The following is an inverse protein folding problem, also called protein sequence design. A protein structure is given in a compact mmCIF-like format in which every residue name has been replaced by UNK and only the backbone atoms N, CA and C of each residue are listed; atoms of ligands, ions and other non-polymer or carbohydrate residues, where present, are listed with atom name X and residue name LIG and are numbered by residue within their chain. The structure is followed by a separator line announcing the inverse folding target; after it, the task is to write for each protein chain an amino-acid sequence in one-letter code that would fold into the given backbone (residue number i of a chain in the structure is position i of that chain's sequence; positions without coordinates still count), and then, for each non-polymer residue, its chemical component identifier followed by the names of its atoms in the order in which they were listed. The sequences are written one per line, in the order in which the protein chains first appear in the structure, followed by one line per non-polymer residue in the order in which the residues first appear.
data_IF_831095364438
#
_entry.id   IF_831095364438
#
_cell.length_a   1.000
_cell.length_b   1.000
_cell.length_c   1.000
_cell.angle_alpha   90.00
_cell.angle_beta   90.00
_cell.angle_gamma   90.00
#
_symmetry.space_group_name_H-M   'P 1'
#
loop_
_entity.id
_entity.type
_entity.pdbx_description
1 polymer ?
#
# COMPACT_ATOMS: atom_id res chain seq x y z
N UNK A 1 14.47 14.62 -9.12
CA UNK A 1 13.41 13.41 -9.25
C UNK A 1 12.98 11.87 -8.50
N UNK A 2 12.01 11.79 -7.91
CA UNK A 2 11.87 11.36 -7.50
C UNK A 2 11.96 9.76 -8.20
N UNK A 3 12.24 8.77 -7.94
CA UNK A 3 12.40 7.33 -8.18
C UNK A 3 10.64 6.56 -7.64
N UNK A 4 10.44 6.17 -9.35
CA UNK A 4 9.10 5.71 -9.01
C UNK A 4 9.25 4.44 -8.36
N UNK A 5 8.34 3.39 -7.86
CA UNK A 5 8.76 2.44 -7.26
C UNK A 5 8.97 0.78 -7.96
N UNK A 6 8.22 1.05 -8.98
CA UNK A 6 8.13 0.20 -10.23
C UNK A 6 10.01 -0.07 -10.78
N UNK A 7 10.37 1.18 -10.47
CA UNK A 7 12.24 1.30 -10.89
C UNK A 7 13.07 0.82 -9.98
N UNK A 8 12.23 0.10 -9.03
CA UNK A 8 13.12 -0.57 -7.36
C UNK A 8 13.66 -1.91 -8.62
N UNK A 9 12.82 -2.42 -9.19
CA UNK A 9 12.69 -4.06 -10.13
C UNK A 9 14.03 -3.98 -11.31
N UNK A 10 14.48 -2.68 -10.87
CA UNK A 10 15.62 -2.65 -12.01
C UNK A 10 16.70 -2.68 -11.11
N UNK A 11 16.43 -3.59 -9.66
CA UNK A 11 17.29 -4.24 -8.86
C UNK A 11 17.09 -5.55 -7.94
N UNK A 12 16.52 -6.08 -9.27
CA UNK A 12 15.95 -7.38 -8.54
C UNK A 12 16.52 -8.20 -7.79
N UNK A 13 17.83 -8.54 -8.45
CA UNK A 13 18.72 -9.45 -7.85
C UNK A 13 19.52 -9.37 -6.70
N UNK A 14 18.95 -8.10 -6.07
CA UNK A 14 19.25 -7.56 -5.21
C UNK A 14 17.84 -7.63 -3.93
N UNK A 15 16.50 -8.11 -4.33
CA UNK A 15 15.17 -8.46 -3.35
C UNK A 15 15.33 -9.20 -3.32
N UNK A 16 14.95 -10.04 -4.42
CA UNK A 16 15.02 -12.00 -4.24
C UNK A 16 15.86 -12.36 -4.33
N UNK A 17 16.06 -13.77 -4.26
CA UNK A 17 17.26 -14.97 -3.73
C UNK A 17 16.88 -15.92 -4.58
N UNK A 18 17.38 -16.85 -4.78
CA UNK A 18 17.48 -18.56 -4.97
C UNK A 18 16.89 -19.29 -3.77
N UNK A 19 17.64 -18.63 -2.76
CA UNK A 19 17.87 -19.09 -1.56
C UNK A 19 16.64 -18.53 -0.39
N UNK A 20 15.84 -19.41 0.51
CA UNK A 20 14.76 -19.04 1.50
C UNK A 20 15.48 -17.29 1.90
N UNK A 21 14.45 -15.95 1.72
CA UNK A 21 14.98 -14.46 2.16
C UNK A 21 13.65 -14.15 2.74
N UNK A 22 13.88 -12.87 3.41
CA UNK A 22 13.27 -11.78 3.67
C UNK A 22 13.97 -10.92 3.05
N UNK A 23 13.08 -9.94 2.10
CA UNK A 23 12.71 -8.40 1.89
C UNK A 23 11.99 -7.58 2.58
N UNK A 24 11.92 -6.55 3.13
CA UNK A 24 11.64 -5.03 3.62
C UNK A 24 11.77 -3.79 2.93
N UNK A 25 10.34 -4.14 1.78
CA UNK A 25 10.62 -3.28 0.89
C UNK A 25 9.55 -1.94 1.41
N UNK A 26 10.39 -0.66 1.79
CA UNK A 26 9.42 0.76 1.77
C UNK A 26 9.51 1.55 0.23
N UNK A 27 7.79 1.53 0.09
CA UNK A 27 7.58 2.05 -1.10
C UNK A 27 7.34 3.82 -0.70
N UNK A 28 7.13 4.34 -1.95
CA UNK A 28 7.17 5.75 -1.46
C UNK A 28 6.04 6.35 -2.65
N UNK A 29 5.34 6.05 -3.68
CA UNK A 29 4.96 6.49 -4.68
C UNK A 29 3.38 6.88 -4.49
N UNK A 30 3.20 6.00 -3.58
CA UNK A 30 1.58 6.05 -2.72
C UNK A 30 1.74 7.22 -1.62
N UNK A 31 2.88 8.03 -1.59
CA UNK A 31 2.88 8.85 -0.30
C UNK A 31 2.63 10.16 -0.88
N UNK A 32 1.74 10.87 -0.07
CA UNK A 32 1.52 12.44 -0.37
C UNK A 32 2.30 13.73 0.02
N UNK A 33 2.33 14.15 -0.67
CA UNK A 33 0.88 15.38 -1.17
C UNK A 33 0.61 14.92 -2.55
N UNK A 34 -0.72 15.14 -2.58
CA UNK A 34 -1.09 14.80 -4.31
C UNK A 34 -1.43 15.77 -5.13
N UNK A 35 -0.02 16.50 -5.18
CA UNK A 35 -0.15 17.97 -5.76
C UNK A 35 0.71 17.82 -7.25
N UNK A 36 0.36 18.61 -8.22
CA UNK A 36 0.87 19.46 -9.11
C UNK A 36 3.19 19.23 -9.15
N UNK A 37 3.48 19.62 -7.86
CA UNK A 37 4.69 18.95 -7.87
C UNK A 37 4.94 17.61 -7.54
N UNK A 38 4.20 16.41 -7.44
CA UNK A 38 4.44 15.11 -7.25
C UNK A 38 4.26 14.63 -8.86
N UNK A 39 3.81 15.17 -9.74
CA UNK A 39 2.82 14.77 -11.02
C UNK A 39 4.36 14.02 -12.22
N UNK A 40 5.41 13.51 -11.50
CA UNK A 40 6.26 12.65 -12.23
C UNK A 40 5.90 11.75 -11.25
N UNK A 41 4.96 11.27 -10.30
CA UNK A 41 5.10 10.29 -10.05
C UNK A 41 3.21 9.37 -10.17
N UNK A 42 2.39 10.68 -10.23
CA UNK A 42 1.25 10.72 -11.07
C UNK A 42 1.17 10.32 -12.25
N UNK A 43 1.81 11.30 -12.86
CA UNK A 43 1.97 11.81 -14.57
C UNK A 43 1.58 9.71 -15.42
N UNK A 44 2.01 8.73 -14.98
CA UNK A 44 1.82 7.67 -15.80
C UNK A 44 0.56 7.20 -15.98
N UNK A 45 -0.13 7.17 -15.04
CA UNK A 45 -1.05 6.90 -14.41
C UNK A 45 -2.54 7.72 -14.28
N UNK A 46 -2.23 9.07 -14.32
CA UNK A 46 -3.22 10.20 -14.61
C UNK A 46 -4.57 10.17 -15.71
N UNK A 47 -4.64 9.31 -16.96
CA UNK A 47 -5.13 8.77 -17.57
C UNK A 47 -5.65 7.73 -17.24
N UNK A 48 -5.23 7.24 -16.94
CA UNK A 48 -5.90 6.10 -16.48
C UNK A 48 -6.89 5.77 -15.13
N UNK A 49 -6.31 6.98 -14.45
CA UNK A 49 -7.11 7.12 -13.15
C UNK A 49 -8.47 7.79 -13.43
N UNK A 50 -8.11 8.88 -13.92
CA UNK A 50 -9.49 9.57 -14.72
C UNK A 50 -10.32 8.65 -15.40
N UNK A 51 -10.14 7.69 -16.22
CA UNK A 51 -11.15 6.29 -16.51
C UNK A 51 -11.41 5.78 -15.87
N UNK A 52 -10.87 5.73 -14.25
CA UNK A 52 -11.37 4.36 -13.76
C UNK A 52 -12.20 4.88 -12.61
N UNK A 53 -11.77 5.72 -11.94
CA UNK A 53 -13.15 6.60 -10.91
C UNK A 53 -14.43 7.24 -11.60
N UNK A 54 -15.30 6.62 -10.98
CA UNK A 54 -16.14 6.82 -10.77
C UNK A 54 -16.20 8.12 -9.59
N UNK A 55 -16.46 9.05 -10.51
CA UNK A 55 -16.31 10.85 -9.35
C UNK A 55 -18.28 10.74 -9.27
N UNK A 56 -18.68 10.15 -9.22
CA UNK A 56 -20.18 10.20 -8.69
C UNK A 56 -20.36 9.44 -6.97
N UNK A 57 -19.12 8.70 -7.20
CA UNK A 57 -19.01 8.22 -5.85
C UNK A 57 -18.00 8.90 -4.77
N UNK A 58 -17.25 9.70 -5.35
CA UNK A 58 -16.49 10.87 -4.62
C UNK A 58 -17.14 11.89 -3.90
N UNK A 59 -16.78 12.20 -2.62
CA UNK A 59 -17.18 13.17 -1.90
C UNK A 59 -17.01 14.69 -2.13
N UNK A 60 -15.99 14.82 -3.38
CA UNK A 60 -15.82 15.96 -3.16
C UNK A 60 -16.63 17.33 -3.79
N UNK A 61 -15.89 18.56 -3.27
CA UNK A 61 -17.21 19.89 -3.21
C UNK A 61 -16.56 20.64 -4.25
N UNK A 62 -15.23 20.28 -4.45
CA UNK A 62 -14.39 21.62 -5.19
C UNK A 62 -13.71 20.50 -6.29
N UNK A 63 -13.11 21.72 -7.30
CA UNK A 63 -12.86 20.73 -8.44
C UNK A 63 -10.97 20.39 -7.94
N UNK A 64 -10.58 21.10 -7.02
CA UNK A 64 -9.01 20.93 -6.14
C UNK A 64 -9.25 19.51 -5.69
N UNK A 65 -10.23 19.31 -4.92
CA UNK A 65 -10.51 17.99 -4.05
C UNK A 65 -10.21 17.04 -4.93
N UNK A 66 -10.95 16.96 -6.49
CA UNK A 66 -11.60 16.34 -7.31
C UNK A 66 -10.14 15.52 -7.61
N UNK A 67 -9.04 16.71 -8.51
CA UNK A 67 -8.11 16.62 -9.01
C UNK A 67 -7.05 16.05 -7.76
N UNK A 68 -7.05 16.50 -6.67
CA UNK A 68 -6.06 16.30 -5.45
C UNK A 68 -6.24 13.88 -5.70
N UNK A 69 -7.75 13.77 -5.18
CA UNK A 69 -8.28 12.81 -5.26
C UNK A 69 -7.44 11.57 -6.50
N UNK A 70 -7.62 12.28 -7.58
CA UNK A 70 -6.93 11.58 -9.05
C UNK A 70 -5.84 11.56 -9.00
N UNK A 71 -4.98 11.96 -8.16
CA UNK A 71 -3.27 11.91 -7.83
C UNK A 71 -3.17 11.49 -6.86
N UNK A 72 -4.28 10.89 -6.14
CA UNK A 72 -3.98 10.23 -4.90
C UNK A 72 -4.32 8.39 -5.61
N UNK A 73 -5.05 8.12 -6.39
CA UNK A 73 -5.32 7.00 -7.05
C UNK A 73 -4.05 7.10 -7.81
N UNK A 74 -3.94 7.97 -8.68
CA UNK A 74 -2.46 7.43 -9.44
C UNK A 74 -1.22 7.07 -9.17
N UNK A 75 -1.48 7.82 -7.91
CA UNK A 75 0.29 7.21 -7.16
C UNK A 75 -0.21 6.13 -6.67
N UNK A 76 -1.15 5.75 -6.37
CA UNK A 76 -1.54 4.38 -5.56
C UNK A 76 -1.05 3.38 -6.73
N UNK A 77 -2.05 3.77 -8.13
CA UNK A 77 -1.57 2.77 -9.10
C UNK A 77 -0.36 2.66 -9.46
N UNK A 78 0.79 3.11 -9.29
CA UNK A 78 1.98 3.23 -9.44
C UNK A 78 2.09 2.36 -8.23
N UNK A 79 2.14 2.51 -7.33
CA UNK A 79 2.85 1.25 -6.13
C UNK A 79 1.90 -0.42 -6.54
N UNK A 80 0.83 -0.10 -6.94
CA UNK A 80 -0.38 -1.93 -7.30
C UNK A 80 0.80 -2.33 -8.61
N UNK A 81 1.18 -1.34 -9.45
CA UNK A 81 2.08 -1.97 -10.92
C UNK A 81 3.35 -2.57 -10.14
N UNK A 82 3.90 -1.85 -9.24
CA UNK A 82 5.29 -2.64 -8.78
C UNK A 82 5.01 -3.96 -7.82
N UNK A 83 4.01 -3.97 -6.84
CA UNK A 83 3.67 -5.26 -6.19
C UNK A 83 3.24 -6.59 -7.33
N UNK A 84 1.66 -5.73 -7.78
CA UNK A 84 1.01 -6.64 -8.73
C UNK A 84 1.67 -7.12 -10.28
N UNK A 85 2.56 -6.10 -11.11
CA UNK A 85 2.28 -6.19 -12.59
C UNK A 85 3.95 -6.76 -13.07
N UNK A 86 4.73 -6.92 -11.92
CA UNK A 86 5.99 -7.07 -12.20
C UNK A 86 6.54 -7.96 -11.33
N UNK A 87 6.48 -8.36 -10.12
CA UNK A 87 7.23 -8.68 -9.32
C UNK A 87 6.92 -10.24 -8.84
N UNK A 88 5.37 -10.29 -8.98
CA UNK A 88 4.36 -11.39 -8.92
C UNK A 88 4.42 -12.16 -10.38
N UNK A 89 3.99 -11.51 -11.00
CA UNK A 89 3.59 -12.21 -12.73
C UNK A 89 4.83 -12.78 -13.54
N UNK A 90 6.07 -12.10 -13.19
CA UNK A 90 7.14 -12.15 -14.21
C UNK A 90 7.81 -13.35 -14.28
N UNK A 91 8.33 -13.76 -13.04
CA UNK A 91 9.00 -15.18 -12.75
C UNK A 91 8.72 -15.82 -11.87
N UNK A 92 7.45 -16.17 -11.71
CA UNK A 92 6.97 -17.57 -10.73
C UNK A 92 7.12 -17.76 -9.73
N UNK A 93 7.72 -16.35 -8.82
CA UNK A 93 7.83 -16.30 -7.69
C UNK A 93 6.78 -16.50 -6.84
N UNK A 94 5.50 -16.12 -7.00
CA UNK A 94 3.89 -16.14 -6.70
C UNK A 94 3.63 -17.27 -6.11
N UNK A 95 3.74 -18.21 -6.43
CA UNK A 95 3.86 -20.00 -5.70
C UNK A 95 4.61 -19.89 -4.27
N UNK A 96 6.07 -19.51 -4.17
CA UNK A 96 6.57 -19.32 -3.29
C UNK A 96 6.89 -18.40 -2.49
N UNK A 97 5.80 -17.50 -2.29
CA UNK A 97 5.96 -15.71 -2.13
C UNK A 97 4.72 -15.60 -0.91
N UNK A 98 4.78 -15.18 0.37
CA UNK A 98 4.44 -14.64 1.01
C UNK A 98 4.02 -13.01 1.17
N UNK A 99 3.42 -12.73 0.62
CA UNK A 99 3.31 -10.51 0.75
C UNK A 99 2.33 -10.32 1.29
N UNK A 100 3.29 -9.35 2.63
CA UNK A 100 2.38 -8.73 3.65
C UNK A 100 2.43 -7.36 3.44
N UNK A 101 1.67 -6.87 3.35
CA UNK A 101 1.39 -5.48 3.15
C UNK A 101 0.85 -4.68 4.31
N UNK A 102 1.37 -3.56 4.52
CA UNK A 102 0.94 -2.75 5.40
C UNK A 102 1.24 -1.22 5.20
N UNK A 103 1.01 -0.45 6.12
CA UNK A 103 1.20 0.93 5.90
C UNK A 103 1.74 1.51 7.29
N UNK A 104 2.38 2.34 7.35
CA UNK A 104 2.82 3.37 8.39
C UNK A 104 1.59 4.35 9.23
N UNK A 105 1.15 4.62 8.16
CA UNK A 105 -0.09 6.02 8.82
C UNK A 105 -1.11 5.71 7.44
N UNK A 106 -2.22 6.55 8.11
CA UNK A 106 -3.40 6.61 6.96
C UNK A 106 -3.03 7.51 5.85
N UNK A 107 -3.71 7.79 4.71
CA UNK A 107 -3.18 8.71 3.75
C UNK A 107 -3.85 10.35 4.19
N UNK A 108 -2.92 10.95 5.22
CA UNK A 108 -3.15 12.15 5.89
C UNK A 108 -2.91 13.54 5.41
N UNK A 109 -2.15 12.69 3.89
CA UNK A 109 -1.57 14.15 3.28
C UNK A 109 -2.64 15.00 2.08
N UNK A 110 -3.55 14.51 2.33
CA UNK A 110 -4.86 15.25 1.23
C UNK A 110 -5.31 17.45 2.05
N UNK A 111 -5.26 17.97 1.14
CA UNK A 111 -4.95 18.64 1.94
C UNK A 111 -6.45 19.67 2.76
N UNK A 112 -7.30 19.20 2.45
CA UNK A 112 -8.73 18.93 3.40
C UNK A 112 -8.61 18.00 4.72
N UNK A 113 -8.88 18.02 5.63
CA UNK A 113 -8.85 16.79 6.87
C UNK A 113 -10.85 16.54 6.35
N UNK A 114 -11.20 17.32 6.35
CA UNK A 114 -12.99 17.17 6.41
C UNK A 114 -12.85 16.01 4.95
N UNK A 115 -12.15 16.44 3.84
CA UNK A 115 -12.59 15.72 2.47
C UNK A 115 -12.04 14.06 2.65
N UNK A 116 -10.89 14.02 3.78
CA UNK A 116 -10.36 12.62 4.09
C UNK A 116 -11.46 11.97 5.42
N UNK A 117 -12.32 12.39 5.64
CA UNK A 117 -13.14 11.88 6.73
C UNK A 117 -14.71 11.48 5.46
N UNK A 118 -14.58 12.40 4.88
CA UNK A 118 -15.52 12.02 3.88
C UNK A 118 -15.05 10.83 2.83
N UNK A 119 -14.22 11.06 2.60
CA UNK A 119 -13.82 9.66 1.90
C UNK A 119 -13.74 8.33 2.23
N UNK A 120 -13.26 7.99 3.30
CA UNK A 120 -13.56 7.18 4.69
C UNK A 120 -14.48 6.61 4.92
N UNK A 121 -15.72 7.67 4.67
CA UNK A 121 -16.94 7.88 5.66
C UNK A 121 -16.89 7.64 7.18
N UNK A 122 -15.81 8.38 7.86
CA UNK A 122 -15.74 8.14 9.19
C UNK A 122 -15.11 9.47 9.72
N UNK A 123 -16.01 9.63 11.02
CA UNK A 123 -15.50 11.36 12.12
C UNK A 123 -14.92 11.02 13.29
N UNK A 124 -14.94 9.41 13.30
CA UNK A 124 -13.79 8.79 14.38
C UNK A 124 -12.46 9.21 14.55
N UNK A 125 -11.42 9.50 14.73
CA UNK A 125 -10.33 10.14 14.57
C UNK A 125 -9.31 8.88 15.02
N UNK A 126 -10.20 7.89 15.83
CA UNK A 126 -9.44 6.41 15.59
C UNK A 126 -9.36 5.68 14.49
N UNK A 127 -10.26 5.77 14.21
CA UNK A 127 -11.06 4.92 13.02
C UNK A 127 -10.89 5.53 11.53
N UNK A 128 -10.53 6.73 11.77
CA UNK A 128 -9.57 7.72 10.62
C UNK A 128 -8.30 6.90 9.99
N UNK A 129 -7.43 6.81 11.23
CA UNK A 129 -6.35 5.95 11.33
C UNK A 129 -6.02 4.70 10.77
N UNK A 130 -7.51 3.88 10.60
CA UNK A 130 -7.68 2.38 10.26
C UNK A 130 -6.83 2.50 9.39
N UNK A 131 -6.16 1.68 8.86
CA UNK A 131 -5.70 1.15 7.73
C UNK A 131 -5.22 -0.37 7.36
N UNK A 132 -5.11 -1.00 6.12
CA UNK A 132 -5.41 -2.32 6.09
C UNK A 132 -4.46 -2.96 6.08
N UNK A 133 -4.02 -4.40 7.06
CA UNK A 133 -3.29 -5.33 6.85
C UNK A 133 -3.64 -6.37 6.13
N UNK A 134 -2.33 -6.35 4.97
CA UNK A 134 -3.06 -7.92 3.99
C UNK A 134 -1.56 -8.79 3.97
N UNK A 135 -2.01 -10.33 4.43
CA UNK A 135 -1.05 -11.21 4.40
C UNK A 135 -1.97 -12.14 3.27
N UNK A 136 -1.16 -11.99 1.69
CA UNK A 136 -1.61 -13.08 0.31
C UNK A 136 -0.18 -13.87 0.72
N UNK A 137 -0.45 -14.74 -0.22
CA UNK A 137 -0.01 -16.06 -0.61
C UNK A 137 -0.76 -16.95 -1.73
N UNK A 138 -0.47 -17.40 -3.12
CA UNK A 138 -1.00 -17.85 -4.17
C UNK A 138 -1.58 -18.84 -3.36
N UNK A 139 -2.80 -19.81 -3.88
CA UNK A 139 -3.86 -20.67 -3.31
C UNK A 139 -4.26 -20.86 -1.72
N UNK A 140 -4.17 -19.70 -1.68
CA UNK A 140 -5.00 -19.21 -0.16
C UNK A 140 -6.72 -18.92 -0.69
N UNK A 141 -7.79 -19.31 -0.05
CA UNK A 141 -8.77 -18.41 -0.02
C UNK A 141 -9.11 -17.02 0.60
N UNK A 142 -9.56 -16.16 0.01
CA UNK A 142 -9.74 -15.03 0.99
C UNK A 142 -10.74 -15.18 2.03
N UNK A 143 -10.04 -14.42 3.48
CA UNK A 143 -10.70 -14.39 4.21
C UNK A 143 -10.23 -13.10 4.80
N UNK A 144 -11.30 -12.59 5.67
CA UNK A 144 -11.53 -11.18 6.40
C UNK A 144 -11.16 -11.29 8.24
N UNK A 145 -10.52 -11.07 8.79
CA UNK A 145 -10.36 -10.89 9.73
C UNK A 145 -10.93 -9.27 10.35
N UNK A 146 -11.98 -9.42 11.38
CA UNK A 146 -12.63 -8.29 11.71
C UNK A 146 -11.74 -8.13 13.36
N UNK A 147 -10.60 -7.58 13.40
CA UNK A 147 -9.83 -7.78 14.88
C UNK A 147 -8.91 -6.62 14.47
N UNK A 148 -8.52 -5.52 15.30
CA UNK A 148 -7.82 -4.83 15.21
C UNK A 148 -6.24 -5.00 15.78
N UNK A 149 -5.36 -4.59 15.06
CA UNK A 149 -4.02 -5.33 14.98
C UNK A 149 -2.99 -3.77 15.01
N UNK A 150 -1.99 -3.76 14.94
CA UNK A 150 -1.07 -2.67 14.73
C UNK A 150 0.08 -2.79 14.18
N UNK A 151 1.36 -2.31 14.07
CA UNK A 151 2.66 -1.97 13.14
C UNK A 151 3.47 -3.26 14.41
N UNK A 152 3.03 -3.34 15.90
CA UNK A 152 3.39 -4.13 16.64
C UNK A 152 3.57 -5.80 16.59
N UNK A 153 2.45 -6.11 15.57
CA UNK A 153 1.78 -7.41 15.71
C UNK A 153 2.61 -7.67 14.07
N UNK A 154 3.32 -7.04 13.90
CA UNK A 154 3.67 -7.80 12.30
C UNK A 154 4.65 -8.55 12.34
N UNK A 155 5.98 -8.60 13.66
CA UNK A 155 6.78 -9.37 13.60
C UNK A 155 6.54 -10.31 14.33
N UNK A 156 5.94 -10.61 15.35
CA UNK A 156 5.09 -11.66 16.08
C UNK A 156 4.46 -12.57 15.10
N UNK A 157 3.36 -11.89 13.99
CA UNK A 157 3.10 -12.76 12.99
C UNK A 157 3.79 -13.28 12.31
N UNK A 158 4.69 -12.95 11.75
CA UNK A 158 6.14 -13.10 10.79
C UNK A 158 6.31 -14.64 11.40
N UNK A 159 7.18 -13.81 12.85
CA UNK A 159 7.95 -15.25 13.86
C UNK A 159 6.40 -16.47 13.77
N UNK A 160 5.14 -16.23 14.27
CA UNK A 160 4.36 -17.17 14.17
C UNK A 160 4.03 -17.81 12.87
N UNK A 161 3.99 -17.33 11.53
CA UNK A 161 3.62 -17.90 10.36
C UNK A 161 4.71 -18.57 10.00
N UNK A 162 5.73 -18.52 9.85
CA UNK A 162 7.01 -19.18 9.14
C UNK A 162 7.55 -20.00 10.33
N UNK A 163 6.67 -20.40 12.22
CA UNK A 163 7.52 -21.02 12.91
C UNK A 163 9.07 -20.56 13.07
N UNK A 164 9.32 -19.32 13.28
CA UNK A 164 10.65 -19.30 13.49
C UNK A 164 11.04 -19.49 14.92
N UNK A 165 12.54 -19.62 15.24
CA UNK A 165 12.69 -19.67 16.27
C UNK A 165 13.01 -17.81 17.05
N UNK A 166 12.27 -17.55 17.76
CA UNK A 166 12.25 -16.27 18.70
C UNK A 166 12.35 -16.43 19.72
N UNK A 167 12.89 -15.13 20.74
CA UNK A 167 12.29 -15.23 22.00
C UNK A 167 11.12 -14.31 22.30
N UNK A 168 9.58 -14.81 22.09
CA UNK A 168 8.55 -14.08 21.82
C UNK A 168 8.46 -13.31 23.17
N UNK A 169 9.05 -13.38 24.88
CA UNK A 169 9.43 -12.05 25.60
C UNK A 169 9.55 -10.76 25.42
N UNK A 170 10.41 -10.27 23.76
CA UNK A 170 10.53 -8.93 24.04
C UNK A 170 9.16 -8.72 22.61
N UNK A 171 8.50 -9.25 21.85
CA UNK A 171 7.38 -8.54 21.28
C UNK A 171 6.12 -8.10 22.26
N UNK A 172 5.50 -7.49 21.84
CA UNK A 172 4.25 -6.75 23.13
C UNK A 172 3.10 -6.87 21.58
N UNK A 173 2.44 -7.72 21.39
CA UNK A 173 1.36 -7.84 20.96
C UNK A 173 -0.04 -8.69 20.83
#
# INVERSE_FOLDING_TARGET
SYMLDAQMLNGYDRIVSDEPFFSFIITYSGHGPYTEEQDTISAPHLARARAVIDYSTVPYTTEAQKEEYTRAVAQAMETDAFIGGEWLEADGHAEDTVLMLFTDHYCKYFSDAEFISAIKGETDRNMLSNVPFVIWTEGIAPQVYDKYVSTMDIAPTIVDLFSLDADLRYYIG
#
